data_IF_821334938270
#
_entry.id   IF_821334938270
#
_cell.length_a   1.000
_cell.length_b   1.000
_cell.length_c   1.000
_cell.angle_alpha   90.00
_cell.angle_beta   90.00
_cell.angle_gamma   90.00
#
_symmetry.space_group_name_H-M   'P 1'
#
loop_
_entity.id
_entity.type
_entity.pdbx_description
1 polymer ?
#
# COMPACT_ATOMS: atom_id res chain seq x y z
N UNK A 1 5.57 -39.84 1.38
CA UNK A 1 5.25 -38.35 1.07
C UNK A 1 6.68 -37.84 0.43
N UNK A 2 6.22 -38.08 -0.94
CA UNK A 2 7.71 -37.31 -2.00
C UNK A 2 7.60 -36.00 -2.01
N UNK A 3 9.35 -36.25 -1.82
CA UNK A 3 10.15 -34.75 -2.05
C UNK A 3 9.58 -33.39 -2.39
N UNK A 4 9.30 -32.63 -1.83
CA UNK A 4 10.15 -31.22 -1.81
C UNK A 4 10.77 -30.61 -2.95
N UNK A 5 9.78 -31.09 -4.23
CA UNK A 5 9.48 -30.03 -5.58
C UNK A 5 8.76 -29.06 -4.90
N UNK A 6 8.99 -27.38 -5.38
CA UNK A 6 8.32 -26.38 -4.41
C UNK A 6 7.19 -26.40 -5.65
N UNK A 7 6.17 -25.95 -5.44
CA UNK A 7 4.67 -25.37 -6.35
C UNK A 7 4.87 -24.56 -7.18
N UNK A 8 4.72 -24.56 -8.73
CA UNK A 8 4.31 -23.15 -9.25
C UNK A 8 3.33 -22.85 -8.58
N UNK A 9 3.02 -21.53 -8.48
CA UNK A 9 1.68 -20.19 -7.95
C UNK A 9 1.41 -19.64 -8.53
N UNK A 10 -0.06 -19.33 -8.83
CA UNK A 10 -0.61 -18.25 -9.41
C UNK A 10 -1.54 -17.55 -8.24
N UNK A 11 -1.84 -16.21 -9.04
CA UNK A 11 -2.84 -15.08 -8.66
C UNK A 11 -4.25 -16.32 -9.54
N UNK A 12 -5.23 -16.51 -8.92
CA UNK A 12 -6.36 -16.97 -9.73
C UNK A 12 -7.67 -15.78 -9.48
N UNK A 13 -7.69 -14.85 -8.59
CA UNK A 13 -8.46 -14.30 -8.07
C UNK A 13 -7.63 -12.72 -7.91
N UNK A 14 -8.64 -11.26 -8.27
CA UNK A 14 -7.84 -10.11 -7.63
C UNK A 14 -9.77 -9.48 -7.21
N UNK A 15 -8.92 -8.75 -5.96
CA UNK A 15 -10.56 -8.32 -5.67
C UNK A 15 -9.98 -6.42 -5.26
N UNK A 16 -10.82 -5.37 -4.88
CA UNK A 16 -10.72 -4.17 -4.24
C UNK A 16 -11.81 -3.55 -4.05
N UNK A 17 -11.94 -2.86 -2.62
CA UNK A 17 -12.85 -2.04 -2.36
C UNK A 17 -12.64 -0.82 -2.03
N UNK A 18 -13.05 0.27 -2.60
CA UNK A 18 -12.92 1.64 -2.53
C UNK A 18 -13.96 2.06 -1.40
N UNK A 19 -14.14 2.72 -0.97
CA UNK A 19 -15.47 2.73 0.19
C UNK A 19 -16.06 4.15 -0.26
N UNK A 20 -17.83 4.24 -0.46
CA UNK A 20 -18.04 5.27 -0.20
C UNK A 20 -17.89 5.76 -1.86
N UNK A 21 -18.22 7.61 -2.38
CA UNK A 21 -18.11 7.63 -3.31
C UNK A 21 -16.95 8.18 -3.84
N UNK A 22 -16.61 8.45 -4.95
CA UNK A 22 -15.43 8.97 -5.13
C UNK A 22 -15.79 10.65 -5.02
N UNK A 23 -14.53 11.38 -4.09
CA UNK A 23 -14.91 12.20 -3.95
C UNK A 23 -13.17 13.23 -4.53
N UNK A 24 -13.67 14.42 -5.12
CA UNK A 24 -12.76 15.49 -5.36
C UNK A 24 -11.98 15.99 -5.05
N UNK A 25 -10.83 16.90 -5.18
CA UNK A 25 -10.30 17.39 -4.91
C UNK A 25 -10.76 18.74 -4.13
N UNK A 26 -12.13 19.25 -4.69
CA UNK A 26 -13.26 20.86 -3.75
C UNK A 26 -13.22 20.22 -3.13
N UNK A 27 -14.03 18.40 -2.86
CA UNK A 27 -14.83 18.46 -1.43
C UNK A 27 -14.44 17.55 -0.48
N UNK A 28 -12.80 17.43 -0.40
CA UNK A 28 -11.42 16.87 0.08
C UNK A 28 -11.77 16.98 1.97
N UNK A 29 -11.66 18.15 2.03
CA UNK A 29 -11.96 18.96 3.29
C UNK A 29 -12.97 18.81 3.96
N UNK A 30 -14.58 18.86 3.20
CA UNK A 30 -15.39 18.29 3.76
C UNK A 30 -15.56 16.73 4.58
N UNK A 31 -14.93 16.00 4.18
CA UNK A 31 -14.53 14.71 4.99
C UNK A 31 -13.48 14.53 5.84
N UNK A 32 -12.29 15.06 5.52
CA UNK A 32 -11.30 14.96 6.20
C UNK A 32 -11.21 16.48 7.42
N UNK A 33 -12.17 17.24 7.00
CA UNK A 33 -11.67 18.54 8.45
C UNK A 33 -11.13 19.50 7.70
N UNK A 34 -11.09 20.38 8.68
CA UNK A 34 -10.54 22.15 8.30
C UNK A 34 -9.83 21.84 9.65
N UNK A 35 -8.42 21.98 9.91
CA UNK A 35 -7.86 22.40 11.08
C UNK A 35 -8.25 24.12 11.36
N UNK A 36 -8.49 24.03 12.43
CA UNK A 36 -8.86 25.37 13.36
C UNK A 36 -9.86 25.88 12.29
N UNK A 37 -10.89 25.43 11.57
CA UNK A 37 -11.95 25.73 10.88
C UNK A 37 -11.02 26.43 9.57
N UNK A 38 -9.94 26.35 8.77
CA UNK A 38 -9.25 26.83 8.40
C UNK A 38 -9.12 26.09 6.46
N UNK A 39 -8.91 26.63 5.54
CA UNK A 39 -8.60 25.69 4.35
C UNK A 39 -7.14 25.45 4.50
N UNK A 40 -6.63 24.53 4.45
CA UNK A 40 -5.55 24.68 4.03
C UNK A 40 -4.44 25.31 3.02
N UNK A 41 -3.39 25.75 2.97
CA UNK A 41 -2.34 26.51 2.33
C UNK A 41 -1.92 25.40 1.71
N UNK A 42 -1.10 24.76 2.00
CA UNK A 42 -0.34 23.47 1.84
C UNK A 42 -1.35 22.32 1.24
N UNK A 43 -2.35 21.85 1.17
CA UNK A 43 -3.53 21.10 0.61
C UNK A 43 -3.10 21.46 -0.88
N UNK A 44 -3.72 22.91 -0.90
CA UNK A 44 -3.63 23.24 -2.83
C UNK A 44 -2.69 23.21 -3.50
N UNK A 45 -2.00 23.16 -2.37
CA UNK A 45 0.04 23.18 -3.34
C UNK A 45 0.27 21.50 -3.35
N UNK A 46 -0.33 20.50 -2.86
CA UNK A 46 -0.23 19.55 -2.87
C UNK A 46 -0.80 18.61 -3.87
N UNK A 47 -2.72 19.07 -4.27
CA UNK A 47 -3.04 18.75 -5.00
C UNK A 47 -2.33 18.91 -6.54
N UNK A 48 -1.62 19.74 -6.31
CA UNK A 48 -1.24 20.09 -8.03
C UNK A 48 0.05 19.13 -8.14
N UNK A 49 0.70 18.82 -7.39
CA UNK A 49 1.97 17.96 -7.49
C UNK A 49 1.60 16.33 -7.01
N UNK A 50 0.68 16.07 -6.59
CA UNK A 50 0.32 14.65 -6.57
C UNK A 50 -0.27 14.60 -7.71
N UNK A 51 -0.95 14.90 -8.66
CA UNK A 51 -1.89 14.32 -9.84
C UNK A 51 -2.77 13.64 -9.24
N UNK A 52 -3.16 13.42 -8.13
CA UNK A 52 -4.40 12.92 -7.74
C UNK A 52 -5.82 13.90 -8.09
N UNK A 53 -7.17 13.10 -8.72
CA UNK A 53 -8.00 14.29 -8.82
C UNK A 53 -9.25 13.44 -8.36
N UNK A 54 -9.17 12.29 -7.75
CA UNK A 54 -10.01 11.84 -6.52
C UNK A 54 -9.82 10.35 -6.20
N UNK A 55 -10.03 10.31 -5.04
CA UNK A 55 -10.25 9.69 -3.55
C UNK A 55 -11.55 9.14 -3.18
N UNK A 56 -11.02 7.86 -2.09
CA UNK A 56 -12.67 7.52 -1.97
C UNK A 56 -12.30 7.97 -0.15
N UNK A 57 -12.47 7.86 0.55
CA UNK A 57 -13.02 7.77 2.17
C UNK A 57 -13.65 7.11 3.02
N UNK A 58 -13.59 6.23 3.60
CA UNK A 58 -14.23 5.35 4.66
C UNK A 58 -14.90 6.04 5.56
N UNK A 59 -15.15 6.95 5.84
CA UNK A 59 -15.79 8.42 6.59
C UNK A 59 -17.28 9.42 5.74
N UNK A 60 -17.90 9.12 6.70
CA UNK A 60 -19.17 10.18 6.00
C UNK A 60 -18.47 11.52 6.21
N UNK A 61 -19.08 12.84 5.80
CA UNK A 61 -18.51 14.03 5.85
C UNK A 61 -18.64 14.29 8.15
N UNK A 62 -19.41 13.60 8.28
CA UNK A 62 -19.48 14.33 9.80
C UNK A 62 -18.65 13.23 10.50
N UNK A 63 -17.91 12.87 9.72
CA UNK A 63 -16.64 11.66 9.96
C UNK A 63 -17.24 10.34 11.05
N UNK A 64 -18.71 10.04 10.45
CA UNK A 64 -19.11 8.53 10.70
C UNK A 64 -18.14 7.46 10.26
N UNK A 65 -17.13 6.02 10.47
CA UNK A 65 -16.99 5.26 9.57
C UNK A 65 -18.15 4.86 9.19
N UNK A 66 -17.52 4.22 8.03
CA UNK A 66 -18.56 3.34 7.21
C UNK A 66 -18.03 2.18 6.96
N UNK A 67 -16.69 1.56 7.26
CA UNK A 67 -16.08 0.49 7.13
C UNK A 67 -15.26 0.67 8.50
N UNK A 68 -14.71 -0.56 8.99
CA UNK A 68 -13.57 -0.68 9.52
C UNK A 68 -12.42 -1.03 8.70
N UNK A 69 -10.74 -0.53 8.68
CA UNK A 69 -10.28 -1.41 7.46
C UNK A 69 -9.98 -2.66 7.68
N UNK A 70 -10.60 -3.75 8.41
CA UNK A 70 -10.67 -5.54 8.60
C UNK A 70 -11.58 -5.33 7.76
N UNK A 71 -13.00 -4.50 7.78
CA UNK A 71 -13.92 -5.24 6.82
C UNK A 71 -13.80 -4.86 5.63
N UNK A 72 -12.77 -3.70 5.64
CA UNK A 72 -12.52 -3.19 3.93
C UNK A 72 -11.50 -4.23 3.32
N UNK A 73 -10.81 -4.62 4.09
CA UNK A 73 -9.82 -5.96 3.51
C UNK A 73 -10.54 -7.28 3.09
N UNK A 74 -11.66 -7.41 4.03
CA UNK A 74 -12.56 -8.52 3.74
C UNK A 74 -13.63 -8.91 2.69
N UNK A 75 -13.96 -7.48 2.31
CA UNK A 75 -14.29 -7.04 1.42
C UNK A 75 -13.74 -7.38 0.25
N UNK A 76 -12.77 -6.64 -0.07
CA UNK A 76 -11.58 -7.49 -0.84
C UNK A 76 -10.98 -8.69 -1.21
N UNK A 77 -11.20 -9.26 -0.11
CA UNK A 77 -10.96 -10.75 -0.19
C UNK A 77 -11.84 -11.48 -0.26
N UNK A 78 -13.23 -11.03 -0.16
CA UNK A 78 -14.43 -12.05 -0.73
C UNK A 78 -14.42 -11.57 -1.87
N UNK A 79 -14.59 -10.41 -2.46
CA UNK A 79 -14.65 -10.55 -4.25
C UNK A 79 -13.18 -11.29 -5.03
N UNK A 80 -11.72 -11.44 -4.64
CA UNK A 80 -11.02 -12.11 -4.83
C UNK A 80 -11.15 -13.31 -4.91
N UNK A 81 -11.59 -14.02 -3.95
CA UNK A 81 -12.31 -15.20 -3.66
C UNK A 81 -13.62 -15.34 -4.62
N UNK A 82 -14.52 -14.67 -5.00
CA UNK A 82 -15.57 -14.82 -5.85
C UNK A 82 -15.01 -14.60 -7.14
N UNK A 83 -13.58 -13.70 -8.11
CA UNK A 83 -13.30 -13.92 -8.81
C UNK A 83 -12.21 -15.03 -9.34
N UNK A 84 -12.14 -15.88 -8.53
CA UNK A 84 -11.40 -17.18 -8.27
C UNK A 84 -12.57 -18.50 -8.27
N UNK A 85 -13.52 -18.03 -8.40
CA UNK A 85 -14.53 -18.96 -8.23
C UNK A 85 -14.31 -20.26 -6.87
N UNK A 86 -14.04 -19.53 -5.64
CA UNK A 86 -13.94 -19.77 -4.83
C UNK A 86 -14.74 -19.30 -3.34
N UNK A 87 -14.90 -20.12 -2.90
CA UNK A 87 -15.62 -19.91 -1.22
C UNK A 87 -14.62 -19.27 -0.10
N UNK A 88 -15.10 -18.52 1.25
CA UNK A 88 -15.02 -18.36 2.11
C UNK A 88 -14.01 -19.51 2.51
N UNK A 89 -14.57 -20.82 3.07
CA UNK A 89 -15.10 -21.71 3.27
C UNK A 89 -13.21 -22.41 2.82
N UNK A 90 -12.67 -22.31 1.44
CA UNK A 90 -11.48 -22.95 0.78
C UNK A 90 -10.01 -22.23 1.10
N UNK A 91 -10.94 -20.56 1.82
CA UNK A 91 -9.18 -20.35 2.12
C UNK A 91 -8.87 -21.21 3.49
N UNK A 92 -7.18 -21.62 3.08
CA UNK A 92 -6.37 -22.00 4.35
C UNK A 92 -5.41 -20.98 4.88
N UNK A 93 -4.59 -20.25 4.23
CA UNK A 93 -4.17 -19.08 4.47
C UNK A 93 -4.55 -17.95 4.43
N UNK A 94 -4.42 -16.89 5.86
CA UNK A 94 -4.59 -15.26 5.05
C UNK A 94 -3.29 -14.61 5.56
N UNK A 95 -2.67 -13.43 4.90
CA UNK A 95 -1.77 -12.43 4.69
C UNK A 95 -2.50 -11.18 4.76
N UNK A 96 -2.23 -10.56 5.93
CA UNK A 96 -2.89 -9.39 6.16
C UNK A 96 -2.10 -7.91 6.61
N UNK A 97 -2.36 -7.02 5.22
CA UNK A 97 -1.07 -6.10 5.87
C UNK A 97 -2.23 -4.62 6.01
N UNK A 98 -1.33 -3.74 6.79
CA UNK A 98 -1.74 -2.23 7.22
C UNK A 98 -0.30 -1.93 7.55
N UNK A 99 -0.45 0.06 7.22
CA UNK A 99 0.21 0.92 8.38
C UNK A 99 -0.38 0.49 9.67
N UNK A 100 -1.51 0.86 9.78
CA UNK A 100 -2.25 0.52 10.97
C UNK A 100 -3.45 -0.06 11.11
N UNK A 101 -3.47 -1.42 11.94
CA UNK A 101 -4.48 -1.71 11.65
C UNK A 101 -5.84 -1.24 12.81
N UNK A 102 -7.27 -1.47 13.06
CA UNK A 102 -8.27 -0.62 13.64
C UNK A 102 -7.97 -0.90 15.49
N UNK A 103 -7.13 -1.83 15.92
CA UNK A 103 -6.97 -1.92 17.06
C UNK A 103 -5.40 -2.16 17.08
N UNK A 104 -4.93 -1.34 18.52
CA UNK A 104 -3.11 -1.56 18.90
C UNK A 104 -2.74 -3.17 18.99
N UNK A 105 -3.58 -4.08 19.91
CA UNK A 105 -4.02 -5.35 19.64
C UNK A 105 -5.05 -5.57 19.85
N UNK A 106 -5.40 -7.20 19.01
CA UNK A 106 -4.79 -7.69 18.64
C UNK A 106 -4.07 -7.69 16.79
N UNK A 107 -3.54 -8.26 16.36
CA UNK A 107 -3.04 -8.04 15.33
C UNK A 107 -4.47 -7.67 13.98
N UNK A 108 -3.91 -7.51 12.82
CA UNK A 108 -4.47 -6.83 12.06
C UNK A 108 -5.62 -8.10 10.95
N UNK A 109 -4.50 -9.04 11.05
CA UNK A 109 -5.83 -10.59 9.91
C UNK A 109 -6.32 -11.13 11.31
N UNK A 110 -6.27 -11.14 12.31
CA UNK A 110 -7.34 -11.84 13.18
C UNK A 110 -8.71 -10.91 13.33
N UNK A 111 -8.60 -9.50 13.24
CA UNK A 111 -9.97 -8.73 12.77
C UNK A 111 -10.23 -9.22 11.09
N UNK A 112 -9.52 -8.78 10.32
CA UNK A 112 -10.30 -9.36 9.02
C UNK A 112 -10.36 -11.03 8.88
N UNK A 113 -9.92 -12.13 9.39
CA UNK A 113 -10.47 -13.30 9.67
C UNK A 113 -12.16 -12.98 10.25
N UNK A 114 -12.15 -12.37 11.28
CA UNK A 114 -13.55 -12.19 11.98
C UNK A 114 -14.40 -11.88 11.34
N UNK A 115 -14.12 -10.60 10.73
CA UNK A 115 -14.89 -9.70 9.29
C UNK A 115 -15.66 -10.63 7.80
N UNK A 116 -14.39 -11.50 7.78
CA UNK A 116 -14.71 -12.55 6.76
C UNK A 116 -15.83 -13.77 7.38
N UNK A 117 -15.71 -14.01 8.52
CA UNK A 117 -16.62 -15.15 8.89
C UNK A 117 -16.11 -16.66 8.41
N UNK A 118 -14.55 -16.60 8.09
CA UNK A 118 -14.03 -17.20 8.38
C UNK A 118 -13.69 -18.68 8.99
N UNK A 119 -13.08 -20.19 8.83
CA UNK A 119 -12.98 -20.82 10.17
C UNK A 119 -11.65 -20.68 10.62
N UNK A 120 -11.29 -21.80 10.98
CA UNK A 120 -10.15 -21.65 11.74
C UNK A 120 -9.05 -21.72 10.14
N UNK A 121 -7.92 -20.89 10.22
CA UNK A 121 -7.43 -20.30 8.88
C UNK A 121 -5.38 -20.07 9.74
N UNK A 122 -4.78 -19.87 8.90
CA UNK A 122 -3.37 -19.46 9.49
C UNK A 122 -3.42 -17.90 8.76
N UNK A 123 -3.60 -17.51 10.06
CA UNK A 123 -3.48 -15.70 10.06
C UNK A 123 -2.73 -14.68 10.46
N UNK A 124 -1.60 -14.27 8.93
CA UNK A 124 -0.36 -13.39 9.77
C UNK A 124 -0.93 -11.77 9.33
N UNK A 125 -0.22 -11.17 10.10
CA UNK A 125 -0.24 -9.44 10.18
C UNK A 125 0.90 -9.00 9.89
N UNK A 126 0.67 -8.35 9.02
CA UNK A 126 2.08 -7.88 8.48
C UNK A 126 1.50 -6.16 8.39
N UNK A 127 2.82 -5.56 9.24
CA UNK A 127 2.83 -3.88 9.56
C UNK A 127 3.76 -3.60 8.61
N UNK A 128 3.32 -2.82 7.84
CA UNK A 128 4.63 -1.73 6.88
C UNK A 128 3.51 -0.93 6.13
N UNK A 129 4.09 0.21 5.72
CA UNK A 129 3.56 1.13 5.08
C UNK A 129 2.71 0.27 3.32
N UNK A 130 3.87 0.93 2.59
CA UNK A 130 3.28 0.89 0.91
C UNK A 130 3.72 -0.76 0.46
N UNK A 131 4.64 -1.34 1.02
CA UNK A 131 5.24 -2.31 0.95
C UNK A 131 4.84 -3.96 1.14
N UNK A 132 3.86 -3.16 2.22
CA UNK A 132 2.71 -4.06 3.51
C UNK A 132 2.01 -5.52 2.36
N UNK A 133 1.70 -4.86 1.23
CA UNK A 133 0.68 -5.34 0.33
C UNK A 133 1.95 -6.60 0.12
N UNK A 134 3.11 -6.36 -1.15
CA UNK A 134 4.32 -7.60 -0.89
C UNK A 134 4.89 -8.44 0.04
N UNK A 135 4.64 -7.93 1.40
CA UNK A 135 5.06 -8.90 2.48
C UNK A 135 4.10 -9.87 2.66
N UNK A 136 2.95 -9.58 2.54
CA UNK A 136 1.65 -10.58 2.92
C UNK A 136 1.89 -11.19 1.46
N UNK A 137 1.67 -10.55 0.13
CA UNK A 137 1.95 -12.29 -0.87
C UNK A 137 3.38 -12.61 -0.99
N UNK A 138 3.99 -12.25 -0.48
CA UNK A 138 5.44 -13.53 -0.71
C UNK A 138 5.14 -14.31 0.66
N UNK A 139 4.55 -14.10 1.78
CA UNK A 139 3.74 -15.05 3.27
C UNK A 139 2.76 -16.13 2.15
N UNK A 140 1.86 -15.79 1.39
CA UNK A 140 0.90 -16.38 1.07
C UNK A 140 1.65 -17.47 -0.18
N UNK A 141 2.44 -16.81 -0.98
CA UNK A 141 3.54 -17.77 -2.18
C UNK A 141 4.20 -18.44 -1.79
N UNK A 142 4.95 -18.24 -0.75
CA UNK A 142 5.85 -19.19 0.00
C UNK A 142 5.00 -20.43 0.41
N UNK A 143 3.59 -20.15 1.23
CA UNK A 143 2.85 -21.42 2.07
C UNK A 143 2.18 -21.91 0.68
N UNK A 144 1.91 -21.73 -0.15
CA UNK A 144 1.10 -22.08 -1.37
C UNK A 144 2.37 -23.16 -1.78
N UNK A 145 2.97 -21.99 -2.28
CA UNK A 145 4.72 -23.05 -3.15
C UNK A 145 5.17 -24.11 -2.07
N UNK A 146 5.04 -24.14 -0.66
CA UNK A 146 5.44 -25.40 0.02
C UNK A 146 4.45 -26.57 0.22
N UNK A 147 3.19 -26.44 -0.17
CA UNK A 147 2.43 -26.83 -0.10
C UNK A 147 1.74 -27.51 1.46
N UNK A 148 1.77 -26.13 2.13
CA UNK A 148 1.62 -26.07 3.10
C UNK A 148 0.29 -25.64 3.58
N UNK A 149 -0.47 -25.05 2.14
CA UNK A 149 -2.44 -24.76 1.31
C UNK A 149 -2.45 -24.98 -0.03
N UNK A 150 -3.74 -25.09 -0.31
CA UNK A 150 -3.78 -24.89 -1.58
C UNK A 150 -4.73 -23.21 -1.79
N UNK A 151 -5.15 -22.96 -0.68
CA UNK A 151 -5.82 -21.64 -1.28
C UNK A 151 -5.24 -20.84 -0.17
N UNK A 152 -4.41 -19.38 -0.54
CA UNK A 152 -3.91 -18.41 0.71
C UNK A 152 -4.40 -17.04 -0.30
N UNK A 153 -5.21 -16.04 0.56
CA UNK A 153 -5.31 -15.09 0.06
C UNK A 153 -4.06 -13.91 0.85
N UNK A 154 -3.88 -12.65 0.25
CA UNK A 154 -3.02 -11.53 0.58
C UNK A 154 -3.81 -10.36 0.34
N UNK A 155 -3.95 -9.91 1.30
CA UNK A 155 -4.78 -8.45 1.30
C UNK A 155 -3.98 -7.58 2.36
N UNK A 156 -4.21 -6.12 1.37
CA UNK A 156 -3.76 -5.28 2.55
C UNK A 156 -4.80 -3.74 2.07
N UNK A 157 -5.13 -3.40 3.35
CA UNK A 157 -6.09 -2.08 3.52
C UNK A 157 -5.59 -0.88 4.44
N UNK A 158 -6.26 0.43 3.86
CA UNK A 158 -5.51 1.49 4.52
C UNK A 158 -6.91 2.68 4.89
N UNK A 159 -7.18 2.63 6.39
CA UNK A 159 -8.10 3.56 6.99
C UNK A 159 -7.48 4.76 7.39
N UNK A 160 -6.90 5.33 6.10
CA UNK A 160 -5.94 7.24 6.38
C UNK A 160 -6.73 8.15 6.63
N UNK A 161 -7.72 8.35 6.45
CA UNK A 161 -8.96 9.89 6.66
C UNK A 161 -9.27 9.95 8.04
N UNK A 162 -9.26 8.32 8.81
CA UNK A 162 -9.59 8.60 10.31
C UNK A 162 -7.88 9.73 10.94
N UNK A 163 -7.06 9.52 10.49
CA UNK A 163 -5.84 10.17 10.88
C UNK A 163 -5.85 11.62 10.33
N UNK A 164 -6.49 12.08 9.28
CA UNK A 164 -6.52 13.36 9.02
C UNK A 164 -7.61 14.47 9.46
N UNK A 165 -8.20 13.93 10.40
CA UNK A 165 -9.27 14.95 11.36
C UNK A 165 -8.97 15.95 11.80
N UNK A 166 -9.31 17.11 12.28
CA UNK A 166 -8.75 17.85 12.92
C UNK A 166 -8.16 17.61 14.48
N UNK A 167 -9.00 16.79 14.89
CA UNK A 167 -8.70 16.47 16.74
C UNK A 167 -7.19 15.57 16.50
N UNK A 168 -6.25 15.45 15.47
CA UNK A 168 -4.91 14.93 15.33
C UNK A 168 -4.25 16.24 15.32
N UNK A 169 -4.18 17.37 15.12
CA UNK A 169 -3.60 18.29 14.83
C UNK A 169 -4.02 19.72 15.53
N UNK A 170 -5.09 19.99 15.91
CA UNK A 170 -5.49 21.44 16.90
C UNK A 170 -4.86 21.30 18.39
N UNK A 171 -4.62 22.14 18.66
CA UNK A 171 -3.67 22.05 19.92
C UNK A 171 -2.35 21.39 19.66
N UNK A 172 -1.45 20.98 18.81
CA UNK A 172 -0.63 20.33 18.56
C UNK A 172 0.49 21.09 18.41
N UNK A 173 2.02 20.54 18.51
CA UNK A 173 2.90 20.91 17.59
C UNK A 173 3.05 21.51 16.33
N UNK A 174 1.96 21.00 15.90
CA UNK A 174 2.20 20.75 14.24
C UNK A 174 1.77 21.96 13.64
N UNK A 175 0.59 22.53 14.19
CA UNK A 175 -0.23 23.72 13.89
C UNK A 175 1.09 25.02 14.89
N UNK A 176 1.02 25.89 13.32
CA UNK A 176 1.69 27.15 13.80
C UNK A 176 0.81 28.40 14.80
N UNK A 177 1.13 29.20 15.05
CA UNK A 177 0.51 30.41 15.07
C UNK A 177 -0.28 31.19 14.51
N UNK A 178 -0.23 30.42 13.40
CA UNK A 178 -1.05 31.06 12.91
C UNK A 178 -1.99 30.00 11.96
N UNK A 179 -2.32 29.30 12.56
CA UNK A 179 -3.21 28.04 12.15
C UNK A 179 -2.80 27.42 11.02
N UNK A 180 -2.09 27.18 10.67
CA UNK A 180 -1.31 26.19 9.35
C UNK A 180 -0.53 25.43 10.02
N UNK A 181 -1.25 23.93 9.54
CA UNK A 181 -0.68 22.89 9.75
C UNK A 181 1.04 22.33 8.85
N UNK A 182 2.29 22.11 9.63
CA UNK A 182 3.26 21.66 9.29
C UNK A 182 2.95 21.08 7.61
N UNK A 183 4.19 21.35 6.83
CA UNK A 183 4.12 20.80 5.24
C UNK A 183 4.19 18.99 5.61
N UNK A 184 4.76 18.94 6.30
CA UNK A 184 5.41 17.49 6.79
C UNK A 184 4.36 16.50 7.11
N UNK A 185 3.50 16.93 7.67
CA UNK A 185 1.79 16.79 7.96
C UNK A 185 1.04 16.62 6.67
N UNK A 186 0.69 17.57 6.62
CA UNK A 186 -0.80 18.40 5.60
C UNK A 186 -0.54 17.49 4.67
N UNK A 187 0.37 17.59 4.18
CA UNK A 187 1.04 16.81 2.55
C UNK A 187 0.38 15.30 2.08
N UNK A 188 0.66 14.80 3.37
CA UNK A 188 -0.25 13.15 3.56
C UNK A 188 -1.75 13.28 3.76
N UNK A 189 -2.16 14.47 4.30
CA UNK A 189 -3.68 14.32 4.43
C UNK A 189 -4.49 14.82 3.05
N UNK A 190 -3.63 15.46 2.16
CA UNK A 190 -4.24 15.38 0.56
C UNK A 190 -3.60 14.75 -0.23
N UNK A 191 -3.03 13.68 0.25
CA UNK A 191 -2.36 12.35 -0.66
C UNK A 191 -2.85 10.93 -0.42
N UNK A 192 -3.22 11.08 0.85
CA UNK A 192 -3.89 9.73 0.68
C UNK A 192 -5.21 9.32 0.80
N UNK A 193 -5.51 8.22 0.65
CA UNK A 193 -6.79 7.73 0.63
C UNK A 193 -7.17 6.49 1.39
N UNK A 194 -8.58 5.89 1.36
CA UNK A 194 -8.87 4.68 2.18
C UNK A 194 -9.01 3.74 0.84
N UNK A 195 -9.04 2.31 1.51
CA UNK A 195 -9.18 1.36 0.37
C UNK A 195 -9.02 0.19 0.65
N UNK A 196 -8.88 -0.64 0.08
CA UNK A 196 -8.72 -2.24 0.65
C UNK A 196 -8.38 -2.92 -1.31
N UNK A 197 -7.17 -4.11 -1.49
CA UNK A 197 -6.95 -4.96 -1.90
C UNK A 197 -6.97 -5.89 -1.76
N UNK A 198 -7.09 -7.35 -2.50
CA UNK A 198 -6.96 -8.18 -2.32
C UNK A 198 -6.55 -9.36 -4.07
N UNK A 199 -5.54 -10.64 -3.42
CA UNK A 199 -5.50 -11.37 -4.38
C UNK A 199 -5.46 -12.75 -3.56
N UNK A 200 -5.86 -13.51 -4.67
CA UNK A 200 -5.81 -15.01 -4.43
C UNK A 200 -5.13 -16.11 -4.85
N UNK A 201 -4.40 -16.77 -3.76
CA UNK A 201 -3.41 -17.62 -4.88
C UNK A 201 -3.34 -19.33 -4.75
N UNK A 202 -2.97 -19.87 -5.76
CA UNK A 202 -3.28 -21.48 -5.47
C UNK A 202 -2.00 -21.88 -6.74
N UNK A 203 -1.91 -23.55 -6.23
CA UNK A 203 -0.94 -24.13 -6.98
C UNK A 203 -0.94 -23.95 -8.63
N UNK A 204 -2.47 -23.88 -9.15
CA UNK A 204 -2.97 -24.10 -10.31
C UNK A 204 -3.65 -23.07 -11.22
N UNK A 205 -3.43 -22.22 -12.44
CA UNK A 205 -3.95 -21.74 -12.80
C UNK A 205 -5.22 -22.00 -12.82
N UNK A 206 -6.54 -21.06 -13.32
CA UNK A 206 -8.14 -21.03 -13.01
C UNK A 206 -8.43 -21.52 -14.23
N UNK A 207 -8.94 -22.21 -14.53
CA UNK A 207 -9.80 -23.01 -15.37
C UNK A 207 -10.60 -22.02 -15.94
N UNK A 208 -10.09 -21.86 -17.24
CA UNK A 208 -11.30 -21.26 -18.19
C UNK A 208 -11.15 -19.89 -17.92
N UNK A 209 -10.48 -19.21 -17.24
CA UNK A 209 -10.05 -17.59 -17.21
C UNK A 209 -9.01 -17.19 -17.44
N UNK A 210 -8.39 -15.93 -17.29
CA UNK A 210 -6.49 -15.62 -16.78
C UNK A 210 -6.65 -15.96 -15.25
N UNK A 211 -5.12 -16.51 -15.13
CA UNK A 211 -4.46 -16.00 -14.18
C UNK A 211 -2.86 -15.64 -14.11
N UNK A 212 -2.11 -15.31 -13.11
CA UNK A 212 -1.24 -14.64 -13.29
C UNK A 212 0.10 -15.46 -12.26
N UNK A 213 0.70 -16.15 -13.35
CA UNK A 213 2.00 -16.98 -12.40
C UNK A 213 2.74 -16.57 -11.71
N UNK A 214 3.30 -16.83 -10.43
CA UNK A 214 3.95 -15.76 -9.65
C UNK A 214 5.39 -16.28 -10.28
N UNK A 215 6.04 -15.66 -10.38
CA UNK A 215 7.48 -15.59 -11.30
C UNK A 215 8.35 -16.05 -9.59
N UNK A 216 8.53 -14.50 -9.48
CA UNK A 216 9.29 -14.53 -7.92
C UNK A 216 8.32 -12.83 -7.63
N UNK A 217 8.83 -13.16 -6.22
CA UNK A 217 8.53 -12.30 -5.27
C UNK A 217 9.98 -11.78 -3.99
N UNK A 218 10.67 -10.43 -4.47
CA UNK A 218 11.73 -9.73 -4.23
C UNK A 218 11.56 -8.75 -3.38
N UNK A 219 11.95 -8.71 -1.73
CA UNK A 219 11.91 -7.72 -0.71
C UNK A 219 13.58 -7.39 0.11
N UNK A 220 13.74 -5.74 -0.40
CA UNK A 220 14.70 -5.45 -0.18
C UNK A 220 14.69 -4.39 0.81
N UNK A 221 15.11 -4.40 2.27
CA UNK A 221 15.31 -3.65 2.89
C UNK A 221 16.14 -2.54 3.44
N UNK A 222 16.11 -1.31 3.61
CA UNK A 222 17.16 -0.43 3.94
C UNK A 222 17.29 0.31 5.27
N UNK A 223 16.55 -0.19 5.80
CA UNK A 223 16.31 0.16 7.17
C UNK A 223 17.09 0.46 8.05
N UNK A 224 18.68 -0.22 7.83
CA UNK A 224 19.89 0.09 8.91
C UNK A 224 20.74 1.04 8.01
N UNK A 225 20.26 1.86 6.92
CA UNK A 225 20.78 2.69 6.19
C UNK A 225 19.97 4.18 6.41
N UNK A 226 18.94 4.25 6.92
CA UNK A 226 17.98 5.22 6.99
C UNK A 226 17.54 5.14 8.37
N UNK A 227 16.93 6.64 8.27
CA UNK A 227 15.70 6.85 9.46
C UNK A 227 14.51 6.94 9.28
N UNK A 228 13.45 6.65 9.80
CA UNK A 228 11.81 6.82 9.72
C UNK A 228 12.04 8.03 8.37
N UNK A 229 11.53 7.83 7.34
CA UNK A 229 11.33 8.77 6.27
C UNK A 229 9.83 8.89 6.65
N UNK A 230 8.64 8.61 6.37
CA UNK A 230 7.56 8.26 6.51
C UNK A 230 7.16 7.60 8.19
N UNK A 231 6.34 8.44 8.83
CA UNK A 231 6.36 7.23 10.43
C UNK A 231 4.88 7.90 11.69
N UNK A 232 4.30 7.53 12.51
CA UNK A 232 3.37 8.27 13.10
C UNK A 232 4.06 7.60 14.86
N UNK A 233 3.86 8.31 15.82
CA UNK A 233 4.53 7.57 17.16
C UNK A 233 5.79 8.23 17.62
N UNK A 234 6.06 8.95 16.89
CA UNK A 234 7.27 10.41 17.36
C UNK A 234 7.75 10.85 17.22
N UNK A 235 8.25 12.51 17.55
CA UNK A 235 8.49 13.56 17.20
C UNK A 235 9.35 13.35 15.73
N UNK A 236 9.51 14.98 15.11
CA UNK A 236 10.35 14.74 14.17
C UNK A 236 11.54 14.61 14.69
N UNK A 237 11.77 15.05 15.69
CA UNK A 237 13.34 15.40 16.17
C UNK A 237 13.73 13.50 16.31
N UNK A 238 12.92 13.31 17.22
CA UNK A 238 13.49 11.92 18.04
C UNK A 238 13.02 10.45 16.92
N UNK A 239 12.42 10.71 15.80
CA UNK A 239 12.07 9.45 15.08
C UNK A 239 12.49 8.89 15.15
N UNK A 240 14.30 8.58 15.49
CA UNK A 240 15.37 7.38 15.13
C UNK A 240 15.69 6.81 16.65
N UNK A 241 15.18 7.69 17.59
CA UNK A 241 15.39 7.26 18.96
C UNK A 241 13.68 6.13 19.37
N UNK A 242 13.96 5.10 19.42
CA UNK A 242 12.77 4.02 19.64
C UNK A 242 12.35 4.24 20.87
N UNK A 243 13.12 4.71 21.94
CA UNK A 243 12.97 5.10 23.27
C UNK A 243 12.08 6.61 23.96
N UNK A 244 12.29 7.29 22.76
CA UNK A 244 11.47 8.58 22.67
C UNK A 244 10.13 8.45 22.43
N UNK A 245 9.56 6.96 21.93
CA UNK A 245 7.79 6.89 21.34
C UNK A 245 7.17 7.05 22.13
N UNK A 246 5.90 7.20 21.32
CA UNK A 246 4.65 7.99 22.14
C UNK A 246 4.09 6.51 22.82
N UNK A 247 4.56 5.50 23.35
CA UNK A 247 4.35 4.61 24.09
C UNK A 247 4.88 4.84 25.75
N UNK A 248 6.11 5.69 25.85
CA UNK A 248 6.96 5.99 26.53
C UNK A 248 6.32 7.39 27.18
N UNK A 249 6.45 8.21 26.07
CA UNK A 249 5.66 9.71 26.77
C UNK A 249 4.27 9.31 27.14
N UNK A 250 3.83 8.67 27.25
CA UNK A 250 2.03 8.93 27.31
C UNK A 250 1.53 9.33 26.46
N UNK A 251 0.30 8.92 25.96
CA UNK A 251 -0.87 9.44 24.40
C UNK A 251 -0.78 10.88 24.57
N UNK A 252 -0.98 11.32 25.71
CA UNK A 252 -1.65 12.88 25.62
C UNK A 252 -0.43 13.67 25.72
N UNK A 253 1.01 12.99 25.83
CA UNK A 253 2.14 14.34 25.59
C UNK A 253 2.53 13.76 24.14
N UNK A 254 2.46 12.66 23.62
CA UNK A 254 2.81 12.31 22.29
C UNK A 254 1.54 13.20 21.51
N UNK A 255 0.51 13.07 21.83
CA UNK A 255 -0.74 13.98 20.95
C UNK A 255 -0.06 15.61 21.24
N UNK A 256 0.61 16.42 22.09
CA UNK A 256 0.30 17.65 22.30
C UNK A 256 1.63 17.79 21.64
N UNK A 257 2.72 17.14 21.74
CA UNK A 257 3.87 16.95 20.44
C UNK A 257 3.88 16.66 19.06
N UNK A 258 2.50 16.52 18.23
CA UNK A 258 2.22 15.82 17.57
C UNK A 258 2.80 14.92 16.59
N UNK A 259 2.92 13.93 17.80
CA UNK A 259 3.87 12.51 17.29
C UNK A 259 2.74 11.46 16.85
N UNK A 260 1.55 12.01 17.31
CA UNK A 260 0.29 10.77 16.99
C UNK A 260 0.08 11.42 15.56
N UNK A 261 0.25 12.31 15.14
CA UNK A 261 -0.06 12.61 13.67
C UNK A 261 1.06 11.73 12.40
N UNK A 262 0.75 11.55 11.14
CA UNK A 262 1.22 11.01 10.10
C UNK A 262 2.12 11.89 9.75
N UNK A 263 3.42 11.54 9.53
CA UNK A 263 4.66 12.92 9.23
C UNK A 263 5.60 11.81 7.86
N UNK A 264 6.44 12.83 7.22
CA UNK A 264 7.04 12.71 5.94
C UNK A 264 8.48 13.68 5.94
N UNK A 265 8.89 12.86 6.22
CA UNK A 265 10.38 13.42 5.53
C UNK A 265 10.70 13.66 4.38
N UNK A 266 10.35 15.14 3.44
CA UNK A 266 10.83 14.90 2.07
C UNK A 266 12.09 15.02 1.57
N UNK A 267 13.41 15.65 2.36
CA UNK A 267 14.61 15.55 2.13
C UNK A 267 15.08 14.36 2.24
N UNK A 268 14.71 13.48 3.09
CA UNK A 268 15.30 12.59 2.98
C UNK A 268 14.46 11.44 2.06
N UNK A 269 13.56 11.72 1.83
CA UNK A 269 12.91 11.15 0.92
C UNK A 269 13.64 11.49 -0.49
N UNK A 270 13.93 12.34 -0.88
CA UNK A 270 15.03 12.46 -2.38
C UNK A 270 16.13 11.42 -2.17
N UNK A 271 16.83 11.35 -0.79
CA UNK A 271 17.76 10.39 -0.76
C UNK A 271 17.55 9.00 -1.11
N UNK A 272 16.48 8.88 -0.13
CA UNK A 272 15.67 7.29 -0.44
C UNK A 272 15.50 6.81 -1.96
N UNK A 273 14.87 7.44 -2.81
CA UNK A 273 14.62 7.25 -3.93
C UNK A 273 15.57 6.89 -4.73
N UNK A 274 17.09 7.71 -4.71
CA UNK A 274 18.00 7.22 -5.40
C UNK A 274 18.43 6.11 -4.62
N UNK A 275 18.38 5.51 -3.73
CA UNK A 275 19.21 4.16 -2.96
C UNK A 275 17.83 2.91 -3.46
N UNK A 276 16.61 3.33 -3.67
CA UNK A 276 15.66 2.49 -4.55
C UNK A 276 16.14 2.08 -5.80
N UNK A 277 16.61 3.59 -6.40
CA UNK A 277 16.80 2.83 -7.83
C UNK A 277 18.42 2.26 -7.98
N UNK A 278 19.53 2.12 -7.56
CA UNK A 278 20.53 1.50 -6.74
C UNK A 278 20.60 0.20 -6.78
N UNK A 279 18.96 -0.30 -5.99
CA UNK A 279 18.30 -1.54 -5.66
C UNK A 279 18.02 -1.90 -6.95
N UNK A 280 17.15 -0.99 -7.79
CA UNK A 280 16.79 -1.25 -9.68
C UNK A 280 17.71 -1.69 -10.15
N UNK A 281 18.81 -1.03 -10.06
CA UNK A 281 19.97 -1.28 -11.12
C UNK A 281 20.65 -2.51 -10.40
N UNK A 282 20.72 -2.49 -9.53
CA UNK A 282 21.08 -4.24 -9.30
C UNK A 282 20.86 -5.39 -9.45
N UNK A 283 19.67 -5.02 -9.44
CA UNK A 283 18.71 -6.07 -10.42
C UNK A 283 18.91 -6.23 -11.74
N UNK A 284 18.92 -4.79 -12.51
CA UNK A 284 18.72 -4.80 -14.16
C UNK A 284 20.47 -5.73 -14.40
N UNK A 285 21.22 -4.95 -13.66
CA UNK A 285 22.85 -5.40 -14.04
C UNK A 285 23.14 -7.35 -13.44
N UNK A 286 22.45 -7.78 -12.44
CA UNK A 286 22.25 -8.90 -12.39
C UNK A 286 21.32 -10.18 -13.39
N UNK A 287 20.70 -9.49 -14.67
CA UNK A 287 19.88 -10.07 -14.99
C UNK A 287 18.39 -10.82 -14.71
N UNK A 288 17.84 -10.13 -13.18
CA UNK A 288 16.81 -10.41 -12.58
C UNK A 288 15.51 -9.50 -13.23
N UNK A 289 15.94 -8.49 -13.72
CA UNK A 289 14.85 -7.71 -14.68
C UNK A 289 15.52 -7.45 -15.84
N UNK A 290 15.03 -7.38 -16.80
CA UNK A 290 15.75 -7.37 -18.53
C UNK A 290 14.65 -5.88 -18.93
N UNK A 291 14.35 -5.05 -18.81
CA UNK A 291 13.88 -3.76 -19.08
C UNK A 291 12.68 -3.84 -20.33
N UNK A 292 13.48 -4.21 -21.40
CA UNK A 292 13.03 -5.04 -22.76
C UNK A 292 11.72 -5.71 -22.61
N UNK A 293 12.51 -6.85 -21.67
CA UNK A 293 11.10 -8.11 -21.68
C UNK A 293 10.20 -7.50 -20.64
N UNK A 294 10.09 -6.65 -20.18
CA UNK A 294 8.61 -5.85 -19.34
C UNK A 294 7.86 -5.55 -20.19
N UNK A 295 6.65 -6.05 -20.26
CA UNK A 295 5.29 -5.12 -20.89
C UNK A 295 4.82 -4.72 -20.42
N UNK A 296 4.42 -5.17 -19.44
CA UNK A 296 3.58 -3.97 -17.93
C UNK A 296 4.30 -3.91 -16.88
N UNK A 297 4.24 -2.64 -16.71
CA UNK A 297 5.25 -1.93 -15.42
C UNK A 297 3.66 -1.66 -14.17
N UNK A 298 3.18 -2.05 -13.04
CA UNK A 298 2.50 -1.53 -11.72
C UNK A 298 3.70 -1.16 -11.09
N UNK A 299 3.79 0.54 -10.76
CA UNK A 299 5.11 0.91 -10.16
C UNK A 299 3.79 1.35 -9.01
N UNK A 300 3.89 1.28 -7.60
CA UNK A 300 3.38 2.46 -6.64
C UNK A 300 4.60 3.41 -6.80
N UNK A 301 3.94 4.67 -7.14
CA UNK A 301 4.77 5.96 -6.93
C UNK A 301 2.91 6.83 -6.29
N UNK A 302 3.75 7.27 -4.73
CA UNK A 302 2.45 8.11 -3.93
C UNK A 302 1.99 9.63 -4.47
N UNK A 303 3.20 10.36 -5.53
CA UNK A 303 2.70 11.29 -6.63
C UNK A 303 3.20 11.25 -7.84
N UNK A 304 2.59 12.42 -8.44
CA UNK A 304 2.90 12.36 -10.10
C UNK A 304 4.13 12.64 -10.19
N UNK A 305 4.80 14.05 -8.85
CA UNK A 305 6.15 14.09 -8.95
C UNK A 305 7.42 13.30 -8.46
N UNK A 306 6.86 12.31 -7.82
CA UNK A 306 7.53 11.40 -7.67
C UNK A 306 7.81 10.38 -9.05
N UNK A 307 6.87 10.55 -9.50
CA UNK A 307 7.05 9.31 -11.02
C UNK A 307 7.91 10.22 -11.92
N UNK A 308 7.78 11.70 -11.66
CA UNK A 308 8.71 12.32 -12.55
C UNK A 308 10.23 12.35 -12.19
N UNK A 309 10.16 12.40 -11.08
CA UNK A 309 11.68 12.22 -10.48
C UNK A 309 12.37 10.55 -11.05
N UNK A 310 11.58 9.47 -10.78
CA UNK A 310 12.16 7.87 -10.79
C UNK A 310 12.25 8.39 -12.34
N UNK A 311 11.65 8.22 -13.31
CA UNK A 311 11.69 9.00 -14.72
C UNK A 311 13.31 9.38 -15.32
N UNK A 312 13.29 10.60 -14.31
CA UNK A 312 14.64 11.36 -14.62
C UNK A 312 15.57 10.87 -14.59
N UNK A 313 15.57 10.36 -12.90
CA UNK A 313 17.07 9.29 -12.77
C UNK A 313 17.39 8.19 -13.57
N UNK A 314 16.15 7.55 -14.44
CA UNK A 314 16.48 6.54 -15.20
C UNK A 314 16.66 6.98 -16.87
N UNK A 315 15.69 7.97 -17.35
CA UNK A 315 16.00 8.26 -18.77
C UNK A 315 17.34 8.19 -19.41
N UNK A 316 18.52 8.37 -18.31
CA UNK A 316 19.87 8.20 -19.19
C UNK A 316 20.47 6.79 -19.12
N UNK A 317 20.05 6.16 -18.28
CA UNK A 317 20.59 4.46 -18.62
C UNK A 317 20.01 3.85 -19.20
N UNK A 318 20.34 2.38 -19.20
CA UNK A 318 19.69 1.09 -20.02
C UNK A 318 18.76 0.63 -19.52
N UNK A 319 18.43 0.83 -18.09
CA UNK A 319 17.22 0.42 -17.74
C UNK A 319 15.69 0.71 -17.57
N UNK A 320 15.84 2.01 -18.25
CA UNK A 320 14.15 2.06 -18.23
C UNK A 320 13.53 1.64 -18.88
N UNK A 321 12.06 1.21 -18.41
CA UNK A 321 11.08 1.21 -19.21
C UNK A 321 10.26 2.16 -19.53
N UNK A 322 9.64 1.70 -20.89
CA UNK A 322 9.45 2.53 -21.87
C UNK A 322 7.69 3.12 -20.80
N UNK A 323 7.61 4.76 -20.68
CA UNK A 323 6.44 4.84 -19.98
C UNK A 323 5.20 4.57 -20.48
N UNK A 324 4.79 3.97 -21.98
CA UNK A 324 3.33 3.79 -22.66
C UNK A 324 3.08 1.85 -21.52
N UNK A 325 4.65 1.21 -21.48
CA UNK A 325 4.20 0.26 -20.44
C UNK A 325 3.46 0.05 -19.03
N UNK A 326 3.39 1.90 -18.53
CA UNK A 326 3.37 1.71 -17.31
C UNK A 326 1.60 2.18 -17.54
N UNK A 327 0.93 0.95 -15.79
CA UNK A 327 -0.39 1.64 -15.71
C UNK A 327 -0.34 1.71 -14.07
N UNK A 328 -1.63 2.77 -13.94
CA UNK A 328 -1.61 3.59 -12.57
C UNK A 328 -3.35 3.93 -12.86
N UNK A 329 -3.59 4.06 -11.21
CA UNK A 329 -4.86 4.51 -10.98
C UNK A 329 -4.53 5.49 -10.20
N UNK A 330 -3.47 5.84 -9.77
CA UNK A 330 -3.66 6.99 -9.23
C UNK A 330 -4.18 8.31 -8.88
N UNK A 331 -4.73 8.98 -10.09
CA UNK A 331 -5.75 9.83 -10.66
C UNK A 331 -7.22 9.97 -10.33
N UNK A 332 -7.97 8.07 -10.37
CA UNK A 332 -8.67 7.64 -9.88
C UNK A 332 -8.96 7.70 -8.12
N UNK A 333 -8.37 6.36 -8.02
CA UNK A 333 -8.56 6.13 -6.77
C UNK A 333 -7.27 6.77 -5.87
N UNK A 334 -6.55 7.93 -6.24
CA UNK A 334 -5.55 8.08 -4.96
C UNK A 334 -4.79 7.50 -4.77
N UNK A 335 -3.80 7.67 -3.22
CA UNK A 335 -2.87 7.13 -2.87
C UNK A 335 -3.50 6.14 -1.81
N UNK A 336 -3.49 4.65 -1.82
CA UNK A 336 -4.17 3.92 -0.98
C UNK A 336 -3.09 3.11 -0.31
N UNK A 337 -2.00 4.02 0.13
CA UNK A 337 -0.92 3.22 0.85
C UNK A 337 -0.75 1.89 0.37
N UNK A 338 -0.70 0.95 1.13
CA UNK A 338 -0.34 -0.54 1.13
C UNK A 338 -1.36 -1.40 0.43
N UNK A 339 -2.76 -0.71 -0.14
CA UNK A 339 -3.57 -1.82 -0.79
C UNK A 339 -3.25 -1.15 -2.18
N UNK A 340 -2.59 0.13 -2.47
CA UNK A 340 -2.49 0.33 -4.33
C UNK A 340 -1.54 -0.50 -5.01
N UNK A 341 -1.30 -1.35 -4.87
CA UNK A 341 -0.99 -2.54 -5.87
C UNK A 341 -1.60 -2.66 -6.25
N UNK A 342 -2.42 -4.00 -5.40
CA UNK A 342 -3.55 -4.30 -5.58
C UNK A 342 -4.82 -3.98 -5.97
N UNK A 343 -5.38 -2.69 -5.35
CA UNK A 343 -6.51 -1.93 -6.26
C UNK A 343 -5.87 -1.77 -7.84
N UNK A 344 -4.50 -0.96 -8.30
CA UNK A 344 -3.97 -1.29 -9.62
C UNK A 344 -3.69 -2.66 -10.08
N UNK A 345 -3.53 -3.87 -9.48
CA UNK A 345 -3.52 -4.65 -10.13
C UNK A 345 -5.09 -5.74 -10.96
N UNK A 346 -5.65 -5.47 -9.68
CA UNK A 346 -7.26 -5.58 -10.09
C UNK A 346 -7.65 -4.49 -11.19
N UNK A 347 -7.59 -3.22 -11.34
CA UNK A 347 -7.69 -2.56 -12.16
C UNK A 347 -7.31 -2.90 -13.82
N UNK A 348 -6.28 -3.20 -13.52
CA UNK A 348 -5.23 -3.34 -14.92
C UNK A 348 -5.85 -5.12 -15.78
N UNK A 349 -6.05 -6.08 -14.94
CA UNK A 349 -6.79 -7.15 -14.79
C UNK A 349 -8.21 -6.96 -15.67
N UNK A 350 -9.00 -6.04 -14.83
CA UNK A 350 -10.67 -5.65 -15.30
C UNK A 350 -10.58 -4.85 -16.08
N UNK A 351 -9.45 -3.84 -16.66
CA UNK A 351 -9.35 -3.36 -18.04
C UNK A 351 -9.14 -3.88 -19.43
N UNK A 352 -9.19 -5.36 -19.44
CA UNK A 352 -8.83 -6.65 -20.27
C UNK A 352 -7.09 -6.21 -20.86
N UNK A 353 -6.34 -5.18 -20.01
CA UNK A 353 -5.05 -5.87 -20.35
C UNK A 353 -4.14 -7.30 -20.33
N UNK A 354 -3.19 -7.15 -20.59
CA UNK A 354 -2.69 -8.65 -20.00
C UNK A 354 -2.68 -9.84 -20.85
N UNK A 355 -2.37 -10.16 -21.78
CA UNK A 355 -2.51 -11.32 -22.82
C UNK A 355 -1.35 -12.17 -22.13
N UNK A 356 -2.15 -13.42 -22.55
CA UNK A 356 -1.09 -15.05 -22.32
C UNK A 356 0.04 -14.21 -22.90
N UNK A 357 0.96 -14.88 -21.83
CA UNK A 357 2.57 -14.85 -22.07
C UNK A 357 3.15 -13.58 -21.82
N UNK A 358 2.33 -12.10 -21.33
CA UNK A 358 2.95 -11.16 -21.22
C UNK A 358 3.39 -11.11 -19.83
N UNK A 359 4.52 -10.11 -19.41
CA UNK A 359 4.76 -9.80 -18.29
C UNK A 359 4.14 -8.66 -17.75
N UNK A 360 4.41 -8.86 -16.33
CA UNK A 360 3.94 -7.83 -15.61
C UNK A 360 4.94 -7.28 -14.24
N UNK A 361 5.61 -6.44 -14.25
CA UNK A 361 5.99 -6.41 -12.96
C UNK A 361 5.78 -5.52 -12.26
N UNK A 362 5.00 -5.61 -10.75
CA UNK A 362 4.67 -4.61 -9.51
C UNK A 362 6.17 -4.00 -9.11
N UNK A 363 5.99 -3.13 -8.90
CA UNK A 363 7.67 -2.48 -8.26
C UNK A 363 6.39 -1.54 -7.26
N UNK A 364 7.21 -1.65 -6.02
CA UNK A 364 6.53 -0.90 -4.52
C UNK A 364 7.71 -0.48 -3.58
N UNK A 365 8.18 0.70 -3.98
CA UNK A 365 8.77 1.42 -3.01
C UNK A 365 8.17 2.14 -1.80
N UNK A 366 8.74 1.84 -0.69
CA UNK A 366 7.82 2.36 0.09
C UNK A 366 8.89 3.26 1.37
N UNK A 367 8.03 4.31 1.57
CA UNK A 367 9.21 5.38 2.55
C UNK A 367 9.16 5.30 3.86
N UNK A 368 8.53 4.56 4.39
CA UNK A 368 8.44 3.94 5.49
C UNK A 368 9.91 3.98 6.38
N UNK A 369 10.43 3.21 5.97
CA UNK A 369 12.03 3.25 6.59
C UNK A 369 13.19 2.39 5.35
N UNK A 370 12.94 3.18 3.99
CA UNK A 370 13.10 2.59 2.71
C UNK A 370 13.39 1.49 2.68
N UNK A 371 11.81 0.29 2.45
CA UNK A 371 11.80 -0.97 2.48
C UNK A 371 11.61 -0.68 0.58
N UNK A 372 11.85 -1.62 -0.41
CA UNK A 372 11.59 -2.29 -1.77
C UNK A 372 10.68 -3.42 -2.10
N UNK A 373 9.93 -3.34 -2.52
CA UNK A 373 9.43 -4.99 -3.05
C UNK A 373 9.22 -5.04 -4.64
N UNK A 374 9.81 -6.46 -5.24
CA UNK A 374 9.30 -6.52 -6.57
C UNK A 374 8.57 -7.77 -6.73
N UNK A 375 7.41 -7.84 -7.56
CA UNK A 375 7.46 -9.00 -8.08
C UNK A 375 6.72 -9.25 -9.55
N UNK A 376 7.57 -10.08 -10.34
CA UNK A 376 7.00 -10.76 -11.40
C UNK A 376 6.32 -11.48 -11.41
N UNK A 377 4.99 -11.50 -12.57
CA UNK A 377 4.22 -12.44 -12.57
C UNK A 377 4.16 -12.38 -15.06
N UNK A 378 3.54 -13.35 -14.68
CA UNK A 378 3.24 -13.80 -16.05
C UNK A 378 1.63 -14.42 -16.44
N UNK A 379 0.88 -13.73 -17.43
CA UNK A 379 -0.44 -13.73 -17.81
C UNK A 379 -0.91 -14.91 -18.39
N UNK A 380 -1.28 -16.22 -17.96
CA UNK A 380 -1.41 -17.10 -18.29
C UNK A 380 -2.84 -17.78 -18.58
#
# INVERSE_FOLDING_TARGET
MNSDALREVFITGTGSLLPGERVGNDRMEDFIGRVDGRPSVVGRRALRWNGIEGRHYALTPDGVPLHSNASMCAGAVREALDDAGLGIADLQHLGAATTQGDLLVPGHASAVQAELGAAALEAVSYQSVCAGALMAAKGAWLTVRAGEAEVAAACAGEFSSRWFRPEFYEGTALVDARGRVRMEADFLRFTLSDGAGAVVMEPRPRRGGRSLKVRWIDMTSLAGRFDPCMWAGSTFADRADLKSAWSHAGPGAAHAAGAMALLQDFELLKIVIRAWIGVWLAKVDAGRIVPDQVDHLLCHYSARSLRAEIVGLLENTAAMIPEEKWFTTLAESGNVGAASIWVMLDAFLKSGRGKPGETVLCIVPESGRAMIGFMMLEVV
#
